data_IF_538029258985
#
_entry.id   IF_538029258985
#
_cell.length_a   1.000
_cell.length_b   1.000
_cell.length_c   1.000
_cell.angle_alpha   90.00
_cell.angle_beta   90.00
_cell.angle_gamma   90.00
#
_symmetry.space_group_name_H-M   'P 1'
#
loop_
_entity.id
_entity.type
_entity.pdbx_description
1 polymer ?
#
# COMPACT_ATOMS: atom_id res chain seq x y z
N UNK A 1 1.73 -26.72 48.40
CA UNK A 1 1.59 -24.94 47.58
C UNK A 1 2.75 -24.57 46.83
N UNK A 2 4.21 -26.05 46.61
CA UNK A 2 4.91 -25.58 45.42
C UNK A 2 4.49 -26.30 44.48
N UNK A 3 3.87 -27.39 44.30
CA UNK A 3 3.58 -27.62 42.76
C UNK A 3 2.77 -26.98 42.13
N UNK A 4 1.89 -26.51 42.87
CA UNK A 4 1.14 -24.97 41.96
C UNK A 4 1.41 -23.91 41.41
N UNK A 5 2.38 -23.78 42.14
CA UNK A 5 3.39 -22.17 41.90
C UNK A 5 3.99 -22.42 40.26
N UNK A 6 4.52 -24.19 40.13
CA UNK A 6 5.19 -24.36 38.61
C UNK A 6 4.06 -24.00 37.80
N UNK A 7 2.74 -24.78 37.89
CA UNK A 7 2.06 -24.77 37.03
C UNK A 7 1.39 -23.58 36.13
N UNK A 8 1.34 -22.21 37.10
CA UNK A 8 1.29 -20.99 36.53
C UNK A 8 2.20 -20.58 35.72
N UNK A 9 3.34 -20.44 36.13
CA UNK A 9 4.66 -20.05 35.39
C UNK A 9 4.41 -20.54 34.36
N UNK A 10 4.16 -22.06 33.61
CA UNK A 10 4.17 -22.70 32.66
C UNK A 10 3.23 -22.02 31.92
N UNK A 11 2.22 -21.70 32.53
CA UNK A 11 1.17 -21.14 31.47
C UNK A 11 1.29 -19.70 31.19
N UNK A 12 2.11 -18.97 31.70
CA UNK A 12 2.23 -17.35 31.71
C UNK A 12 3.41 -17.74 30.49
N UNK A 13 4.25 -18.50 30.67
CA UNK A 13 5.37 -18.72 29.23
C UNK A 13 4.97 -19.39 27.95
N UNK A 14 3.84 -19.48 28.16
CA UNK A 14 3.19 -20.33 26.59
C UNK A 14 2.17 -19.45 25.84
N UNK A 15 2.00 -18.07 26.90
CA UNK A 15 1.12 -17.06 25.97
C UNK A 15 1.65 -15.96 25.39
N UNK A 16 3.15 -15.95 25.60
CA UNK A 16 4.06 -15.01 25.17
C UNK A 16 4.59 -15.23 23.68
N UNK A 17 3.87 -16.68 23.27
CA UNK A 17 4.29 -16.96 21.86
C UNK A 17 3.19 -16.82 20.89
N UNK A 18 2.35 -15.99 21.44
CA UNK A 18 1.72 -15.31 20.23
C UNK A 18 2.61 -14.12 19.48
N UNK A 19 3.40 -14.84 18.26
CA UNK A 19 4.11 -14.08 17.33
C UNK A 19 3.25 -13.33 16.92
N UNK A 20 3.57 -11.93 16.60
CA UNK A 20 3.23 -11.06 15.95
C UNK A 20 3.07 -11.44 14.73
N UNK A 21 2.17 -11.69 14.58
CA UNK A 21 1.20 -11.81 12.67
C UNK A 21 1.27 -11.02 12.42
N UNK A 22 2.42 -9.96 11.75
CA UNK A 22 2.27 -9.06 10.93
C UNK A 22 0.56 -9.21 10.32
N UNK A 23 -0.41 -8.01 10.19
CA UNK A 23 -1.64 -8.07 9.11
C UNK A 23 -0.82 -7.98 7.89
N UNK A 24 -0.64 -8.79 6.90
CA UNK A 24 -0.58 -8.46 5.15
C UNK A 24 -1.73 -7.95 4.57
N UNK A 25 -1.04 -7.08 3.73
CA UNK A 25 -2.07 -6.06 3.11
C UNK A 25 -3.39 -7.11 2.23
N UNK A 26 -4.50 -6.56 2.18
CA UNK A 26 -4.99 -7.38 1.29
C UNK A 26 -5.98 -6.23 0.40
N UNK A 27 -6.61 -6.77 -0.92
CA UNK A 27 -6.90 -5.83 -2.00
C UNK A 27 -7.74 -5.03 -1.48
N UNK A 28 -8.79 -5.27 -0.75
CA UNK A 28 -9.99 -4.33 0.26
C UNK A 28 -9.24 -3.11 0.79
N UNK A 29 -7.83 -3.04 1.80
CA UNK A 29 -7.12 -2.43 2.23
C UNK A 29 -6.65 -1.19 1.20
N UNK A 30 -7.05 -1.78 -0.15
CA UNK A 30 -6.80 -0.83 -1.31
C UNK A 30 -8.08 0.48 -1.92
N UNK A 31 -8.93 -0.62 -1.55
CA UNK A 31 -10.08 0.21 -2.15
C UNK A 31 -10.45 1.42 -1.99
N UNK A 32 -10.64 2.66 -2.29
CA UNK A 32 -10.93 4.02 -1.89
C UNK A 32 -9.92 5.02 -2.27
N UNK A 33 -10.27 6.53 -1.99
CA UNK A 33 -9.40 7.20 -2.72
C UNK A 33 -7.70 7.73 -2.07
N UNK A 34 -6.95 8.29 -2.17
CA UNK A 34 -5.68 7.98 -2.24
C UNK A 34 -5.05 9.48 -2.71
N UNK A 35 -4.57 10.08 -1.85
CA UNK A 35 -3.88 11.52 -1.93
C UNK A 35 -2.63 11.77 -1.82
N UNK A 36 -1.89 12.21 -2.84
CA UNK A 36 -0.89 12.73 -2.68
C UNK A 36 -0.68 14.65 -1.92
N UNK A 37 0.59 15.22 -1.36
CA UNK A 37 0.34 16.36 -1.06
C UNK A 37 0.34 17.55 -1.97
N UNK A 38 0.85 16.97 -3.34
CA UNK A 38 0.96 17.73 -4.34
C UNK A 38 -0.75 17.88 -5.17
N UNK A 39 -1.44 16.96 -4.60
CA UNK A 39 -3.09 17.17 -5.27
C UNK A 39 -3.68 16.28 -6.39
N UNK A 40 -2.43 15.22 -6.34
CA UNK A 40 -2.29 14.20 -7.17
C UNK A 40 -3.39 12.77 -6.50
N UNK A 41 -4.40 12.34 -7.16
CA UNK A 41 -5.57 11.79 -6.40
C UNK A 41 -5.22 10.11 -7.42
N UNK A 42 -5.72 8.94 -6.80
CA UNK A 42 -5.63 7.45 -7.21
C UNK A 42 -7.28 7.22 -6.84
N UNK A 43 -8.16 6.84 -7.55
CA UNK A 43 -9.47 6.36 -6.92
C UNK A 43 -9.49 4.61 -7.46
N UNK A 44 -9.41 3.74 -6.33
CA UNK A 44 -9.35 2.24 -6.84
C UNK A 44 -10.47 1.88 -6.51
N UNK A 45 -11.77 1.03 -6.96
CA UNK A 45 -12.80 0.40 -6.73
C UNK A 45 -12.74 -0.99 -6.79
N UNK A 46 -13.73 -1.50 -6.25
CA UNK A 46 -13.97 -2.78 -6.37
C UNK A 46 -14.05 -3.65 -7.39
N UNK A 47 -14.44 -2.97 -8.24
CA UNK A 47 -15.10 -3.74 -9.62
C UNK A 47 -13.46 -3.76 -10.99
N UNK A 48 -12.01 -3.34 -9.82
CA UNK A 48 -11.32 -3.30 -10.36
C UNK A 48 -10.92 -1.55 -11.32
N UNK A 49 -11.93 -0.83 -11.87
CA UNK A 49 -11.70 0.20 -12.43
C UNK A 49 -10.56 1.43 -11.31
N UNK A 50 -9.82 2.23 -12.09
CA UNK A 50 -8.95 3.08 -11.57
C UNK A 50 -9.69 4.37 -11.97
N UNK A 51 -9.36 5.38 -11.42
CA UNK A 51 -9.12 6.96 -12.33
C UNK A 51 -8.21 7.82 -11.29
N UNK A 52 -7.62 7.93 -12.24
CA UNK A 52 -6.07 8.65 -11.61
C UNK A 52 -6.26 10.11 -12.01
N UNK A 53 -5.88 11.12 -11.33
CA UNK A 53 -6.28 12.64 -11.65
C UNK A 53 -4.65 13.11 -10.84
N UNK A 54 -4.80 13.93 -11.84
CA UNK A 54 -3.06 14.86 -12.33
C UNK A 54 -2.15 14.30 -11.15
N UNK A 55 -1.72 13.13 -11.55
CA UNK A 55 -0.45 12.36 -10.68
C UNK A 55 0.59 12.66 -12.27
N UNK A 56 1.92 13.05 -11.29
CA UNK A 56 3.38 13.60 -12.03
C UNK A 56 3.46 11.79 -12.55
N UNK A 57 3.70 11.34 -13.47
CA UNK A 57 4.12 10.46 -13.92
C UNK A 57 5.35 10.79 -14.68
N UNK A 58 6.77 9.91 -14.15
CA UNK A 58 7.95 9.78 -14.38
C UNK A 58 8.40 8.84 -15.53
N UNK A 59 8.47 9.00 -16.66
CA UNK A 59 9.22 8.18 -17.69
C UNK A 59 10.27 8.11 -17.97
N UNK A 60 11.10 7.13 -18.60
CA UNK A 60 12.39 7.26 -19.36
C UNK A 60 12.68 8.42 -19.71
N UNK A 61 11.66 9.07 -20.42
CA UNK A 61 11.81 10.09 -21.59
C UNK A 61 11.08 11.06 -21.00
N UNK A 62 10.15 11.19 -20.55
CA UNK A 62 9.52 12.28 -19.91
C UNK A 62 9.19 12.66 -18.70
N UNK A 63 8.53 13.38 -17.96
CA UNK A 63 7.71 13.73 -16.38
C UNK A 63 6.30 14.27 -16.89
N UNK A 64 5.37 14.07 -16.68
CA UNK A 64 4.21 14.84 -17.71
C UNK A 64 2.88 14.61 -16.01
N UNK A 65 2.46 15.46 -16.30
CA UNK A 65 1.15 15.23 -15.18
C UNK A 65 -0.48 14.50 -16.39
N UNK A 66 -0.54 13.22 -15.68
CA UNK A 66 -1.61 12.20 -16.23
C UNK A 66 -3.21 12.33 -15.59
N UNK A 67 -4.37 12.58 -16.25
CA UNK A 67 -5.61 12.06 -15.97
C UNK A 67 -6.10 11.12 -16.49
N UNK A 68 -6.23 9.94 -16.23
CA UNK A 68 -7.35 9.10 -17.35
C UNK A 68 -7.99 7.53 -16.20
N UNK A 69 -8.85 7.15 -16.67
CA UNK A 69 -9.62 5.93 -16.44
C UNK A 69 -8.62 4.89 -16.63
N UNK A 70 -8.57 3.55 -15.70
CA UNK A 70 -7.83 2.55 -15.88
C UNK A 70 -9.04 1.22 -15.63
N UNK A 71 -7.76 0.57 -15.54
CA UNK A 71 -7.96 -1.16 -14.35
C UNK A 71 -6.72 -0.58 -13.62
N UNK A 72 -7.08 -1.53 -12.57
CA UNK A 72 -5.99 -2.09 -11.53
C UNK A 72 -6.16 -3.08 -10.73
N UNK A 73 -4.91 -3.66 -10.26
CA UNK A 73 -4.54 -5.01 -9.63
C UNK A 73 -3.56 -4.52 -8.93
N UNK A 74 -4.42 -5.38 -7.67
CA UNK A 74 -3.46 -5.88 -6.45
C UNK A 74 -2.85 -6.94 -6.72
N UNK A 75 -1.24 -6.99 -6.63
CA UNK A 75 -0.16 -8.59 -6.35
C UNK A 75 0.09 -8.48 -5.33
N UNK A 76 0.42 -9.88 -5.24
CA UNK A 76 1.42 -10.41 -4.05
C UNK A 76 2.87 -10.57 -4.41
N UNK A 77 3.37 -10.38 -5.99
CA UNK A 77 4.64 -10.40 -6.24
C UNK A 77 4.79 -9.03 -6.92
N UNK A 78 5.92 -8.67 -7.40
CA UNK A 78 6.91 -8.27 -8.20
C UNK A 78 6.75 -8.88 -9.85
N UNK A 79 6.89 -8.24 -11.13
CA UNK A 79 7.41 -8.79 -12.71
C UNK A 79 8.61 -9.48 -12.14
N UNK A 80 9.51 -10.25 -11.14
CA UNK A 80 10.51 -10.74 -11.14
C UNK A 80 9.77 -11.83 -10.32
N UNK A 81 9.27 -12.22 -9.68
CA UNK A 81 8.42 -13.31 -8.68
C UNK A 81 8.72 -13.30 -7.33
N UNK A 82 9.28 -11.98 -7.12
CA UNK A 82 9.90 -11.71 -5.62
C UNK A 82 8.56 -11.56 -4.72
N UNK A 83 8.44 -11.90 -3.62
CA UNK A 83 7.18 -11.50 -2.67
C UNK A 83 7.08 -10.09 -1.95
N UNK A 84 7.13 -9.04 -3.20
CA UNK A 84 6.69 -7.79 -3.00
C UNK A 84 5.15 -7.26 -3.33
N UNK A 85 4.30 -6.67 -2.08
CA UNK A 85 2.73 -6.68 -2.81
C UNK A 85 2.98 -4.72 -3.92
N UNK A 86 2.18 -4.77 -4.49
CA UNK A 86 2.11 -3.64 -5.15
C UNK A 86 1.25 -3.37 -5.87
N UNK A 87 1.01 -2.19 -6.13
CA UNK A 87 -0.91 -2.19 -7.20
C UNK A 87 -0.13 -1.35 -8.63
N UNK A 88 -0.74 -2.13 -9.46
CA UNK A 88 -0.02 -2.02 -11.04
C UNK A 88 -1.77 -1.49 -11.25
N UNK A 89 -1.78 -0.27 -12.39
CA UNK A 89 -2.38 0.28 -12.98
C UNK A 89 -2.32 0.36 -14.67
N UNK A 90 -3.41 -0.32 -15.49
CA UNK A 90 -3.29 -0.10 -16.63
C UNK A 90 -4.34 0.90 -17.82
N UNK A 91 -3.66 1.07 -18.87
CA UNK A 91 -4.18 2.16 -19.34
C UNK A 91 -4.52 1.88 -20.60
N UNK A 92 -5.83 1.46 -21.20
CA UNK A 92 -5.68 1.03 -22.13
C UNK A 92 -4.99 -0.81 -22.98
N UNK A 93 -5.42 -1.24 -21.63
CA UNK A 93 -4.76 -3.04 -21.89
C UNK A 93 -3.18 -2.84 -21.62
N UNK A 94 -3.09 -1.72 -21.27
CA UNK A 94 -0.90 -1.92 -21.04
C UNK A 94 -0.78 -1.29 -19.32
N UNK A 95 0.17 -1.65 -19.04
CA UNK A 95 0.92 -1.75 -17.96
C UNK A 95 1.34 -0.52 -18.03
N UNK A 96 1.26 1.13 -17.23
CA UNK A 96 1.24 2.06 -17.21
C UNK A 96 1.81 2.38 -16.23
N UNK A 97 1.24 2.32 -14.73
CA UNK A 97 1.94 2.67 -13.89
C UNK A 97 2.01 1.35 -12.17
N UNK A 98 3.42 1.55 -11.38
CA UNK A 98 3.45 0.75 -10.77
C UNK A 98 3.46 1.40 -9.29
N UNK A 99 2.65 1.17 -8.29
CA UNK A 99 2.71 1.83 -6.99
C UNK A 99 3.24 0.70 -5.81
N UNK A 100 4.14 0.97 -4.99
CA UNK A 100 5.00 0.43 -3.92
C UNK A 100 3.82 0.25 -2.52
N UNK A 101 3.32 -0.50 -2.19
CA UNK A 101 3.04 -0.33 -0.79
C UNK A 101 3.60 -0.62 0.79
N UNK A 102 3.49 0.55 1.13
CA UNK A 102 4.24 0.34 2.88
C UNK A 102 3.49 0.55 4.08
N UNK A 103 3.71 0.82 4.88
CA UNK A 103 3.19 0.60 6.23
C UNK A 103 4.41 1.61 7.42
N UNK A 104 3.12 1.76 8.18
CA UNK A 104 3.75 2.14 9.95
C UNK A 104 4.66 0.83 10.30
N UNK A 105 5.61 1.69 11.39
CA UNK A 105 6.54 0.81 12.22
C UNK A 105 7.49 0.47 12.04
N UNK A 106 8.38 -0.35 12.62
CA UNK A 106 9.86 -0.33 12.84
C UNK A 106 10.35 -1.10 11.46
N UNK A 107 9.38 -1.98 11.01
CA UNK A 107 9.53 -2.49 9.39
C UNK A 107 8.42 -1.91 8.30
N UNK A 108 8.07 -0.88 8.48
CA UNK A 108 6.86 -0.27 7.47
C UNK A 108 5.38 -1.26 6.90
N UNK A 109 5.71 -2.42 7.93
CA UNK A 109 5.17 -3.29 7.24
C UNK A 109 3.57 -4.03 8.25
N UNK A 110 3.02 -2.31 8.97
CA UNK A 110 1.47 -2.69 9.55
C UNK A 110 0.93 -1.39 8.87
N UNK A 111 -0.16 -1.46 8.92
CA UNK A 111 -1.51 -0.51 8.53
C UNK A 111 -1.16 0.46 9.57
N UNK A 112 -1.40 2.16 9.55
CA UNK A 112 -1.78 2.45 7.98
C UNK A 112 -1.01 2.38 7.15
N UNK A 113 -1.16 1.76 5.50
CA UNK A 113 -0.73 1.81 4.23
C UNK A 113 -0.73 2.89 3.69
N UNK A 114 0.39 3.10 2.81
CA UNK A 114 0.50 4.16 2.00
C UNK A 114 1.31 3.66 0.50
N UNK A 115 0.35 4.13 -0.53
CA UNK A 115 0.88 3.85 -0.94
C UNK A 115 2.12 5.03 -2.12
N UNK A 116 2.97 4.36 -3.09
CA UNK A 116 4.52 5.21 -3.32
C UNK A 116 4.79 5.32 -4.78
N UNK A 117 5.56 5.99 -5.16
CA UNK A 117 6.77 6.06 -6.40
C UNK A 117 7.52 6.64 -6.11
N UNK A 118 8.52 6.40 -6.61
CA UNK A 118 10.05 7.09 -6.93
C UNK A 118 9.84 7.93 -8.22
N UNK A 119 10.21 9.36 -7.96
CA UNK A 119 10.41 10.33 -9.23
C UNK A 119 11.84 11.09 -9.56
N UNK A 120 11.85 10.67 -10.90
CA UNK A 120 13.52 11.38 -11.00
C UNK A 120 14.49 10.21 -10.81
N UNK A 121 15.82 10.55 -10.18
CA UNK A 121 16.77 9.74 -10.28
C UNK A 121 16.26 8.93 -8.70
N UNK A 122 16.63 7.12 -8.84
CA UNK A 122 16.15 6.38 -7.44
C UNK A 122 17.15 6.83 -6.51
N UNK A 123 18.37 7.24 -6.56
CA UNK A 123 19.22 7.54 -5.74
C UNK A 123 19.24 8.99 -4.27
N UNK A 124 18.11 9.73 -5.24
CA UNK A 124 17.64 10.66 -4.51
C UNK A 124 16.55 10.27 -3.64
N UNK A 125 16.33 9.20 -3.71
CA UNK A 125 14.87 8.73 -2.39
C UNK A 125 13.67 9.62 -2.53
N UNK A 126 13.62 10.79 -3.75
CA UNK A 126 12.27 11.01 -3.60
C UNK A 126 11.16 10.54 -4.03
N UNK A 127 10.29 10.38 -2.90
CA UNK A 127 9.23 9.53 -2.95
C UNK A 127 7.97 10.19 -3.07
N UNK A 128 7.02 9.87 -3.95
CA UNK A 128 6.07 10.49 -4.13
C UNK A 128 4.82 9.85 -3.48
N UNK A 129 4.51 10.04 -2.21
CA UNK A 129 3.44 9.60 -1.06
C UNK A 129 2.11 9.83 -1.50
N UNK A 130 1.27 8.71 -1.50
CA UNK A 130 -0.01 8.63 -1.61
C UNK A 130 -0.61 8.22 -0.15
N UNK A 131 -1.71 8.80 0.22
CA UNK A 131 -2.19 8.46 2.06
C UNK A 131 -3.71 7.97 1.49
N UNK A 132 -4.57 7.01 1.93
CA UNK A 132 -5.60 6.86 1.83
C UNK A 132 -6.64 8.53 2.68
N UNK A 133 -7.52 8.59 2.28
CA UNK A 133 -8.53 9.49 2.70
C UNK A 133 -8.83 8.54 3.53
N UNK A 134 -9.33 9.55 4.91
CA UNK A 134 -10.12 8.82 5.78
C UNK A 134 -11.80 9.23 5.30
N UNK A 135 -12.44 8.38 5.52
CA UNK A 135 -13.89 8.67 5.41
C UNK A 135 -14.29 9.26 6.74
N UNK A 136 -13.85 10.46 6.90
CA UNK A 136 -14.85 11.98 7.40
C UNK A 136 -16.50 11.99 6.22
N UNK A 137 -17.26 11.89 6.95
CA UNK A 137 -18.33 12.27 6.63
C UNK A 137 -18.51 13.37 5.67
N UNK A 138 -18.12 13.15 4.20
CA UNK A 138 -18.65 14.01 3.35
C UNK A 138 -20.30 14.14 2.99
N UNK A 139 -20.48 15.11 3.89
CA UNK A 139 -22.29 15.09 4.12
C UNK A 139 -22.29 15.20 2.46
N UNK A 140 -23.70 14.71 2.10
CA UNK A 140 -24.15 14.80 0.62
C UNK A 140 -25.27 15.41 1.37
#
# INVERSE_FOLDING_TARGET
>A
MRKLLNVFILIGVLSSIGGCTYKKPTLVDFIGIWKSSTGGEIILQEDSICVIKNIIYSGYLCTEMVSYKGKWEFRDKDDLGNKQYNIIISKEGVLFMCFYISGEGLFNNTPPWYLFQYIGDPDELNLYKFTKLKYNQANW
#
